data_IF_715234749916
#
_entry.id   IF_715234749916
#
_cell.length_a   1.000
_cell.length_b   1.000
_cell.length_c   1.000
_cell.angle_alpha   90.00
_cell.angle_beta   90.00
_cell.angle_gamma   90.00
#
_symmetry.space_group_name_H-M   'P 1'
#
loop_
_entity.id
_entity.type
_entity.pdbx_description
1 polymer ?
#
# COMPACT_ATOMS: atom_id res chain seq x y z
N UNK A 1 -13.76 0.10 -1.08
CA UNK A 1 -12.21 0.05 -1.55
C UNK A 1 -11.51 0.82 -0.36
N UNK A 2 -11.03 -0.29 0.09
CA UNK A 2 -9.97 0.03 1.09
C UNK A 2 -9.09 1.06 0.32
N UNK A 3 -8.79 1.93 1.11
CA UNK A 3 -7.47 3.00 0.91
C UNK A 3 -6.44 2.83 1.69
N UNK A 4 -5.21 2.99 0.96
CA UNK A 4 -3.88 3.00 2.08
C UNK A 4 -4.07 3.62 3.02
N UNK A 5 -3.62 3.52 3.97
CA UNK A 5 -3.14 4.41 5.18
C UNK A 5 -2.04 5.77 4.75
N UNK A 6 -1.83 6.47 5.88
CA UNK A 6 -1.10 7.67 5.59
C UNK A 6 0.23 6.80 5.74
N UNK A 7 0.22 6.31 6.50
CA UNK A 7 1.91 5.39 6.26
C UNK A 7 2.61 4.02 5.71
N UNK A 8 1.54 3.91 5.24
CA UNK A 8 1.75 2.89 3.97
C UNK A 8 1.96 3.72 2.62
N UNK A 9 1.15 4.95 2.47
CA UNK A 9 0.98 5.54 1.33
C UNK A 9 2.43 6.42 1.30
N UNK A 10 3.14 6.65 3.10
CA UNK A 10 4.37 7.08 2.41
C UNK A 10 5.40 6.29 2.11
N UNK A 11 5.34 5.08 2.43
CA UNK A 11 6.30 4.23 1.94
C UNK A 11 6.20 3.72 1.01
N UNK A 12 5.15 3.93 0.11
CA UNK A 12 4.97 4.12 -1.26
C UNK A 12 5.20 5.08 -2.24
N UNK A 13 5.30 6.23 -1.77
CA UNK A 13 6.16 7.28 -2.13
C UNK A 13 7.60 7.29 -2.31
N UNK A 14 7.94 6.72 -1.23
CA UNK A 14 9.43 6.25 -0.98
C UNK A 14 9.90 5.56 -1.74
N UNK A 15 9.27 4.85 -2.39
CA UNK A 15 9.24 3.40 -3.05
C UNK A 15 9.10 4.19 -4.50
N UNK A 16 8.92 5.33 -4.49
CA UNK A 16 8.52 5.95 -5.97
C UNK A 16 7.08 5.43 -6.56
N UNK A 17 6.02 4.91 -5.55
CA UNK A 17 5.00 5.03 -6.82
C UNK A 17 4.34 6.24 -6.60
N UNK A 18 4.30 6.53 -7.92
CA UNK A 18 3.82 8.35 -8.95
C UNK A 18 2.62 7.66 -9.47
N UNK A 19 1.71 7.33 -9.25
CA UNK A 19 0.97 6.73 -10.45
C UNK A 19 -0.49 8.05 -10.01
N UNK A 20 -1.48 8.29 -11.01
CA UNK A 20 -2.29 8.98 -10.79
C UNK A 20 -3.20 8.28 -9.66
N UNK A 21 -3.76 9.11 -9.17
CA UNK A 21 -4.75 8.69 -7.83
C UNK A 21 -6.01 9.82 -7.84
N UNK A 22 -6.86 8.88 -7.19
CA UNK A 22 -8.16 9.86 -6.55
C UNK A 22 -8.21 10.59 -5.68
N UNK A 23 -7.55 9.83 -3.98
CA UNK A 23 -7.06 10.39 -3.34
C UNK A 23 -5.66 10.34 -2.91
N UNK A 24 -5.36 11.41 -2.05
CA UNK A 24 -4.23 11.75 -1.60
C UNK A 24 -4.38 12.20 0.12
N UNK A 25 -3.07 11.76 0.60
CA UNK A 25 -2.89 12.79 2.13
C UNK A 25 -2.14 14.11 2.02
N UNK A 26 -2.60 14.82 2.46
CA UNK A 26 -1.59 16.19 2.25
C UNK A 26 -0.92 16.59 3.65
N UNK A 27 0.18 16.63 4.03
CA UNK A 27 1.02 17.22 4.90
C UNK A 27 0.54 18.76 4.93
N UNK A 28 0.00 19.01 6.20
CA UNK A 28 -0.47 20.09 6.79
C UNK A 28 0.53 20.96 6.44
N UNK A 29 -0.23 22.20 5.43
CA UNK A 29 -0.21 23.45 5.66
C UNK A 29 -0.47 24.57 7.11
N UNK A 30 0.23 24.37 8.19
CA UNK A 30 -0.33 24.96 9.16
C UNK A 30 -1.82 24.51 10.07
N UNK A 31 -0.99 24.36 11.49
CA UNK A 31 -2.21 24.10 12.53
C UNK A 31 -3.31 22.73 12.50
N UNK A 32 -2.40 21.75 12.73
CA UNK A 32 -2.69 20.22 13.48
C UNK A 32 -3.84 19.21 12.96
N UNK A 33 -3.64 19.12 11.81
CA UNK A 33 -4.45 18.25 11.21
C UNK A 33 -4.47 18.10 9.63
N UNK A 34 -3.96 16.11 9.54
CA UNK A 34 -3.50 16.13 8.07
C UNK A 34 -5.10 15.92 7.22
N UNK A 35 -5.62 16.27 6.36
CA UNK A 35 -6.94 16.14 5.31
C UNK A 35 -6.20 15.18 4.29
N UNK A 36 -7.29 14.56 4.41
CA UNK A 36 -7.65 13.32 3.60
C UNK A 36 -8.59 13.96 2.33
N UNK A 37 -8.05 14.44 1.09
CA UNK A 37 -8.32 14.77 0.30
C UNK A 37 -9.38 13.38 -0.79
N UNK A 38 -10.43 13.61 -1.25
CA UNK A 38 -11.15 12.91 -1.99
C UNK A 38 -11.29 13.72 -3.19
N UNK A 39 -10.86 13.50 -4.89
CA UNK A 39 -10.91 14.48 -5.60
C UNK A 39 -12.29 14.61 -6.31
N UNK A 40 -12.91 13.17 -5.77
CA UNK A 40 -14.50 13.40 -6.08
C UNK A 40 -15.40 14.08 -5.28
N UNK A 41 -15.17 14.85 -4.60
CA UNK A 41 -15.97 15.02 -3.42
C UNK A 41 -15.52 17.11 -3.52
N UNK A 42 -14.96 17.67 -4.10
CA UNK A 42 -14.14 18.85 -4.26
C UNK A 42 -13.54 19.06 -5.11
N UNK A 43 -13.01 19.47 -6.23
CA UNK A 43 -11.39 20.26 -7.01
C UNK A 43 -12.64 21.20 -7.45
N UNK A 44 -13.69 21.59 -7.10
CA UNK A 44 -14.65 22.98 -7.20
C UNK A 44 -13.64 24.32 -6.41
N UNK A 45 -12.99 24.58 -5.65
CA UNK A 45 -12.90 25.76 -5.01
C UNK A 45 -11.30 26.45 -4.49
N UNK A 46 -10.23 25.01 -4.41
CA UNK A 46 -9.17 25.10 -3.98
C UNK A 46 -7.65 25.20 -4.92
N UNK A 47 -7.98 26.55 -5.09
CA UNK A 47 -6.38 27.10 -5.85
C UNK A 47 -5.74 26.82 -6.17
N UNK A 48 -5.45 26.21 -7.43
CA UNK A 48 -4.68 25.39 -7.70
C UNK A 48 -3.09 26.51 -8.13
N UNK A 49 -3.32 27.51 -8.16
CA UNK A 49 -1.70 28.32 -7.91
C UNK A 49 -0.77 28.47 -6.74
N UNK A 50 -1.37 28.28 -5.36
CA UNK A 50 -1.18 28.03 -4.44
C UNK A 50 -0.25 26.93 -3.99
N UNK A 51 -0.64 25.94 -4.72
CA UNK A 51 0.34 24.46 -4.20
C UNK A 51 1.64 24.33 -5.00
N UNK A 52 1.67 25.10 -6.36
CA UNK A 52 2.79 24.39 -7.24
C UNK A 52 3.99 24.95 -7.23
N UNK A 53 3.99 25.67 -5.95
CA UNK A 53 6.13 25.95 -5.35
C UNK A 53 6.50 25.32 -4.51
N UNK A 54 5.80 24.80 -3.32
CA UNK A 54 6.21 23.79 -2.24
C UNK A 54 5.22 22.53 -2.20
N UNK A 55 3.89 22.49 -2.49
CA UNK A 55 2.83 21.86 -2.09
C UNK A 55 3.00 20.15 -2.78
N UNK A 56 3.39 20.17 -3.73
CA UNK A 56 3.63 18.57 -4.39
C UNK A 56 4.62 17.69 -4.00
N UNK A 57 5.62 18.29 -3.30
CA UNK A 57 6.94 17.30 -2.61
C UNK A 57 6.22 16.73 -1.41
N UNK A 58 4.91 17.21 -0.79
CA UNK A 58 4.37 17.04 0.23
C UNK A 58 2.90 16.18 0.70
N UNK A 59 2.70 15.79 -0.54
CA UNK A 59 1.03 15.15 -0.96
C UNK A 59 1.98 13.39 -0.68
N UNK A 60 1.14 12.66 -0.23
CA UNK A 60 0.99 11.03 -0.71
C UNK A 60 0.34 10.72 -1.50
N UNK A 61 0.36 10.07 -2.16
CA UNK A 61 -0.76 9.08 -3.20
C UNK A 61 -1.28 8.29 -2.31
N UNK A 62 -2.81 8.32 -2.13
CA UNK A 62 -3.73 6.98 -1.36
C UNK A 62 -4.12 6.35 -2.53
N UNK A 63 -4.04 5.28 -3.48
CA UNK A 63 -4.36 4.35 -4.02
C UNK A 63 -5.44 3.39 -2.94
N UNK A 64 -6.13 2.73 -3.52
CA UNK A 64 -6.98 1.24 -3.23
C UNK A 64 -5.57 0.40 -2.38
N UNK A 65 -5.63 -0.38 -1.31
CA UNK A 65 -5.04 -1.23 -1.30
C UNK A 65 -4.63 -2.09 -2.36
N UNK A 66 -5.61 -2.59 -3.06
CA UNK A 66 -5.44 -3.16 -4.06
C UNK A 66 -4.84 -3.01 -5.34
N UNK A 67 -4.78 -1.48 -5.72
CA UNK A 67 -4.10 -1.24 -6.74
C UNK A 67 -3.03 -0.65 -5.93
N UNK A 68 -2.17 -0.37 -4.98
CA UNK A 68 -0.67 -0.75 -4.34
C UNK A 68 -0.82 -1.85 -4.70
N UNK A 69 -1.18 -3.12 -4.15
CA UNK A 69 -0.64 -4.33 -4.50
C UNK A 69 -0.34 -4.75 -5.64
N UNK A 70 -0.68 -4.52 -6.72
CA UNK A 70 -0.78 -4.81 -7.99
C UNK A 70 0.13 -3.38 -8.94
N UNK A 71 0.85 -2.14 -8.38
CA UNK A 71 1.76 -1.69 -8.39
C UNK A 71 3.08 -2.77 -7.89
N UNK A 72 2.89 -3.08 -7.07
CA UNK A 72 4.32 -3.82 -6.12
C UNK A 72 4.28 -5.28 -7.21
N UNK A 73 3.63 -5.98 -8.03
CA UNK A 73 3.31 -7.03 -8.65
C UNK A 73 4.00 -6.89 -9.77
N UNK A 74 3.42 -5.47 -10.44
CA UNK A 74 4.00 -5.55 -11.88
C UNK A 74 5.60 -4.68 -11.60
N UNK A 75 5.84 -4.10 -10.58
CA UNK A 75 7.65 -3.23 -10.42
C UNK A 75 8.15 -4.49 -10.37
N UNK A 76 8.00 -4.92 -9.20
CA UNK A 76 9.31 -5.70 -8.56
C UNK A 76 8.38 -7.49 -8.61
N UNK A 77 7.27 -7.77 -10.05
CA UNK A 77 7.36 -9.35 -10.33
C UNK A 77 8.82 -10.35 -10.14
N UNK A 78 9.13 -9.61 -10.77
CA UNK A 78 11.37 -10.36 -11.33
C UNK A 78 11.99 -10.92 -9.53
N UNK A 79 11.31 -10.26 -8.75
CA UNK A 79 11.91 -10.44 -7.37
C UNK A 79 10.86 -10.78 -5.98
N UNK A 80 9.85 -10.60 -6.38
CA UNK A 80 8.47 -10.63 -5.39
C UNK A 80 7.39 -11.05 -6.15
N UNK A 81 7.27 -12.03 -5.14
CA UNK A 81 5.66 -13.07 -5.51
C UNK A 81 5.07 -13.23 -4.72
N UNK A 82 3.60 -12.72 -4.08
CA UNK A 82 2.46 -12.63 -3.05
C UNK A 82 1.51 -13.34 -3.10
N UNK A 83 0.73 -14.27 -2.41
CA UNK A 83 -0.58 -14.34 -2.02
C UNK A 83 -1.19 -14.68 -0.89
N UNK A 84 -2.72 -14.23 -0.75
CA UNK A 84 -3.51 -14.30 -0.11
C UNK A 84 -4.77 -15.56 0.38
N UNK A 85 -4.77 -16.21 1.05
CA UNK A 85 -5.56 -17.79 0.92
C UNK A 85 -6.53 -17.74 1.90
N UNK A 86 -7.26 -18.14 1.87
CA UNK A 86 -9.02 -18.45 2.78
C UNK A 86 -8.53 -20.00 3.21
N UNK A 87 -8.83 -19.96 4.39
CA UNK A 87 -9.06 -21.03 4.96
C UNK A 87 -9.72 -21.26 5.89
N UNK A 88 -11.34 -21.87 5.68
CA UNK A 88 -11.91 -22.41 6.82
C UNK A 88 -11.37 -23.05 7.92
N UNK A 89 -11.73 -22.55 9.55
CA UNK A 89 -11.54 -23.32 10.64
C UNK A 89 -13.16 -24.42 10.97
N UNK A 90 -12.37 -24.96 11.96
CA UNK A 90 -13.35 -26.08 12.40
C UNK A 90 -14.04 -25.35 13.61
N UNK A 91 -14.54 -23.80 13.65
CA UNK A 91 -15.27 -23.78 15.19
C UNK A 91 -15.84 -23.03 13.76
N UNK A 92 -16.17 -22.38 12.63
CA UNK A 92 -16.90 -21.87 11.23
C UNK A 92 -15.84 -20.27 10.99
N UNK A 93 -14.95 -20.21 11.76
CA UNK A 93 -14.28 -19.01 11.21
C UNK A 93 -13.95 -19.43 10.21
N UNK A 94 -13.39 -18.12 9.25
CA UNK A 94 -12.38 -18.03 8.22
C UNK A 94 -11.56 -17.02 8.16
N UNK A 95 -10.15 -17.94 8.07
CA UNK A 95 -8.83 -17.19 8.13
C UNK A 95 -7.91 -16.59 6.78
N UNK A 96 -7.43 -15.62 6.93
CA UNK A 96 -7.02 -14.98 5.35
C UNK A 96 -5.58 -15.13 5.24
N UNK A 97 -4.95 -16.21 5.72
CA UNK A 97 -3.00 -16.01 5.77
C UNK A 97 -2.37 -15.66 4.55
N UNK A 98 -1.34 -14.27 4.35
CA UNK A 98 -0.83 -14.57 3.24
C UNK A 98 0.43 -15.40 3.44
N UNK A 99 1.33 -15.02 2.27
CA UNK A 99 2.55 -15.23 2.09
C UNK A 99 3.19 -14.75 1.10
N UNK A 100 4.87 -13.97 1.16
CA UNK A 100 5.51 -13.69 0.06
C UNK A 100 6.21 -14.72 0.17
N UNK A 101 7.14 -14.29 -1.50
CA UNK A 101 8.32 -15.13 -1.62
C UNK A 101 9.19 -13.97 -2.25
N UNK A 102 10.18 -14.34 -1.94
CA UNK A 102 11.48 -13.27 -2.27
C UNK A 102 12.46 -14.42 -3.41
N UNK A 103 12.71 -13.99 -4.47
CA UNK A 103 13.60 -14.32 -5.82
C UNK A 103 14.76 -14.06 -5.60
N UNK A 104 15.38 -15.96 -4.56
CA UNK A 104 16.88 -15.76 -4.55
C UNK A 104 17.73 -16.30 -6.30
N UNK A 105 18.21 -15.21 -6.73
CA UNK A 105 19.28 -15.50 -7.64
C UNK A 105 19.85 -16.29 -7.26
N UNK A 106 20.91 -17.14 -6.13
CA UNK A 106 21.78 -17.46 -5.56
C UNK A 106 21.44 -18.91 -6.30
N UNK A 107 20.20 -19.10 -6.04
CA UNK A 107 19.54 -20.92 -6.32
C UNK A 107 18.87 -20.67 -7.10
N UNK A 108 18.28 -19.99 -8.11
CA UNK A 108 17.44 -19.57 -9.32
C UNK A 108 16.01 -20.00 -8.92
N UNK A 109 15.46 -20.02 -7.37
CA UNK A 109 14.18 -20.36 -6.90
C UNK A 109 13.87 -19.12 -6.17
N UNK A 110 12.46 -19.41 -5.40
CA UNK A 110 11.65 -17.97 -4.74
C UNK A 110 11.49 -19.01 -3.33
N UNK A 111 12.11 -18.19 -2.61
CA UNK A 111 12.05 -18.40 -1.13
C UNK A 111 10.65 -18.19 -0.64
N UNK A 112 10.40 -18.69 0.24
CA UNK A 112 9.33 -18.44 0.91
C UNK A 112 9.31 -17.68 2.57
N UNK A 113 8.92 -16.71 2.42
CA UNK A 113 8.54 -16.43 3.78
C UNK A 113 6.90 -16.18 3.94
N UNK A 114 6.64 -17.12 5.49
CA UNK A 114 5.64 -17.22 5.45
C UNK A 114 5.42 -16.42 7.01
N UNK A 115 4.54 -14.71 6.83
CA UNK A 115 4.14 -14.20 7.97
C UNK A 115 2.31 -14.74 8.26
N UNK A 116 2.22 -15.76 9.13
CA UNK A 116 0.90 -16.42 9.35
C UNK A 116 0.16 -15.34 10.65
N UNK A 117 -0.40 -14.37 9.88
CA UNK A 117 -1.12 -13.37 10.69
C UNK A 117 -2.61 -13.75 10.48
N UNK A 118 -3.38 -13.96 11.53
CA UNK A 118 -4.88 -14.41 11.75
C UNK A 118 -5.24 -13.47 11.37
N UNK A 119 -5.74 -12.66 10.07
CA UNK A 119 -6.87 -11.83 9.78
C UNK A 119 -8.03 -12.26 9.79
N UNK A 120 -9.06 -11.51 10.39
CA UNK A 120 -10.54 -12.11 10.14
C UNK A 120 -11.34 -11.65 9.18
N UNK A 121 -11.08 -11.39 7.91
CA UNK A 121 -11.17 -10.87 6.61
C UNK A 121 -10.13 -10.71 5.75
N UNK A 122 -10.83 -10.85 4.43
CA UNK A 122 -9.70 -10.48 2.53
C UNK A 122 -9.54 -9.20 3.15
N UNK A 123 -10.14 -7.74 3.23
CA UNK A 123 -9.27 -6.50 3.40
C UNK A 123 -8.50 -6.24 4.35
N UNK A 124 -8.98 -6.96 5.72
CA UNK A 124 -7.11 -6.97 6.85
C UNK A 124 -6.49 -7.44 5.84
N UNK A 125 -6.58 -9.27 5.44
CA UNK A 125 -5.26 -9.45 4.73
C UNK A 125 -4.35 -8.95 3.88
N UNK A 126 -5.69 -7.95 2.98
CA UNK A 126 -4.54 -7.18 1.88
C UNK A 126 -3.81 -5.93 2.67
N UNK A 127 -4.11 -5.30 3.43
CA UNK A 127 -3.61 -4.20 4.15
C UNK A 127 -1.96 -4.47 5.21
N UNK A 128 -2.68 -6.00 5.83
CA UNK A 128 -1.88 -6.18 6.71
C UNK A 128 0.04 -6.97 5.67
N UNK A 129 -0.79 -7.61 4.54
CA UNK A 129 0.31 -7.85 3.42
C UNK A 129 0.81 -6.34 2.42
N UNK A 130 0.17 -5.73 2.24
CA UNK A 130 0.46 -4.25 2.14
C UNK A 130 1.92 -3.64 2.84
N UNK A 131 1.44 -4.03 4.22
CA UNK A 131 2.37 -3.45 5.01
C UNK A 131 3.90 -4.14 5.52
N UNK A 132 3.71 -5.59 5.32
CA UNK A 132 4.69 -6.37 5.41
C UNK A 132 5.46 -6.38 3.87
N UNK A 133 4.90 -5.70 2.39
CA UNK A 133 5.34 -5.93 1.39
C UNK A 133 6.62 -4.55 1.57
N UNK A 134 5.85 -3.58 1.92
CA UNK A 134 6.31 -2.33 2.34
C UNK A 134 7.44 -2.40 2.81
N UNK A 135 7.40 -2.60 4.29
CA UNK A 135 8.51 -2.89 4.89
C UNK A 135 9.67 -3.44 4.57
N UNK A 136 9.55 -4.98 3.66
CA UNK A 136 10.46 -5.97 3.52
C UNK A 136 11.37 -5.15 2.44
N UNK A 137 10.58 -4.46 1.19
CA UNK A 137 10.89 -3.56 0.00
C UNK A 137 11.82 -2.56 0.79
N UNK A 138 11.24 -1.64 1.97
CA UNK A 138 12.40 -0.63 2.62
C UNK A 138 14.09 -0.97 2.69
N UNK A 139 13.32 -2.40 3.32
CA UNK A 139 14.79 -2.81 3.93
C UNK A 139 16.04 -3.40 2.82
N UNK A 140 15.34 -3.59 1.16
CA UNK A 140 16.06 -4.38 0.48
C UNK A 140 16.60 -3.06 -0.44
N UNK A 141 16.27 -1.44 -0.10
CA UNK A 141 17.19 -0.49 -0.66
C UNK A 141 18.41 -0.17 -0.50
#
# INVERSE_FOLDING_TARGET
MNTVTYDQAKKLKELGYSEEVLRSYHNKIGWGERPFLDSRIGLNNYNKEKYNKDGWYNTCSAPSVSEALQWIREKYSKIIVFEIKVFPRSNGDIIYPYTIYDYNSRIGKYERFMVSTVCKSYPEAESALLNELLTYLEQKK
#
